data_IF_987617398302
#
_entry.id   IF_987617398302
#
_cell.length_a   1.000
_cell.length_b   1.000
_cell.length_c   1.000
_cell.angle_alpha   90.00
_cell.angle_beta   90.00
_cell.angle_gamma   90.00
#
_symmetry.space_group_name_H-M   'P 1'
#
loop_
_entity.id
_entity.type
_entity.pdbx_description
1 polymer ?
#
# COMPACT_ATOMS: atom_id res chain seq x y z
N UNK A 1 -19.25 -7.92 -32.19
CA UNK A 1 -18.61 -7.31 -33.17
C UNK A 1 -17.22 -6.72 -32.68
N UNK A 2 -17.10 -6.03 -31.91
CA UNK A 2 -15.71 -5.67 -31.63
C UNK A 2 -14.70 -6.61 -31.41
N UNK A 3 -15.09 -7.82 -30.57
CA UNK A 3 -13.87 -8.96 -30.61
C UNK A 3 -13.67 -9.52 -31.64
N UNK A 4 -14.23 -9.56 -32.84
CA UNK A 4 -13.80 -10.29 -33.64
C UNK A 4 -12.79 -9.00 -34.41
N UNK A 5 -12.84 -8.01 -34.30
CA UNK A 5 -11.78 -7.34 -34.61
C UNK A 5 -10.53 -7.52 -34.30
N UNK A 6 -10.46 -6.98 -33.25
CA UNK A 6 -9.31 -7.58 -32.58
C UNK A 6 -8.18 -8.56 -32.39
N UNK A 7 -8.87 -9.57 -32.53
CA UNK A 7 -8.36 -11.12 -33.01
C UNK A 7 -7.95 -11.07 -34.97
N UNK A 8 -8.47 -10.17 -35.76
CA UNK A 8 -7.79 -9.98 -37.06
C UNK A 8 -6.67 -8.83 -37.43
N UNK A 9 -6.71 -8.54 -36.31
CA UNK A 9 -4.90 -7.46 -36.17
C UNK A 9 -3.69 -8.70 -35.92
N UNK A 10 -3.31 -9.03 -35.73
CA UNK A 10 -2.30 -10.17 -35.37
C UNK A 10 -2.33 -10.99 -36.34
N UNK A 11 -3.04 -11.14 -37.62
CA UNK A 11 -2.83 -12.43 -38.42
C UNK A 11 -2.15 -11.62 -39.64
N UNK A 12 -0.79 -10.48 -39.42
CA UNK A 12 0.54 -10.34 -40.76
C UNK A 12 0.85 -12.01 -41.15
N UNK A 13 -0.15 -12.03 -42.05
CA UNK A 13 0.90 -12.72 -43.45
C UNK A 13 2.25 -12.47 -43.54
N UNK A 14 3.47 -13.62 -43.37
CA UNK A 14 4.50 -13.43 -44.01
C UNK A 14 4.26 -13.32 -45.08
N UNK A 15 4.69 -12.09 -45.93
CA UNK A 15 4.71 -12.51 -47.48
C UNK A 15 5.80 -13.26 -47.82
N UNK A 16 5.92 -14.15 -49.06
CA UNK A 16 6.55 -14.92 -48.78
C UNK A 16 7.76 -14.22 -50.43
N UNK A 17 8.82 -14.15 -49.54
CA UNK A 17 10.03 -14.05 -50.43
C UNK A 17 10.83 -15.41 -51.24
N UNK A 18 10.57 -16.06 -52.11
CA UNK A 18 11.05 -17.17 -52.70
C UNK A 18 13.14 -16.83 -52.79
N UNK A 19 13.65 -17.47 -52.04
CA UNK A 19 15.10 -17.64 -52.36
C UNK A 19 15.55 -18.56 -52.09
N UNK A 20 15.18 -19.39 -52.83
CA UNK A 20 15.70 -20.72 -52.88
C UNK A 20 17.26 -20.93 -52.54
N UNK A 21 17.23 -21.88 -51.52
CA UNK A 21 18.55 -22.73 -51.66
C UNK A 21 18.63 -23.65 -51.27
N UNK A 22 19.03 -24.77 -51.69
CA UNK A 22 19.34 -26.21 -51.28
C UNK A 22 19.27 -27.23 -50.01
N UNK A 23 18.59 -28.40 -50.23
CA UNK A 23 18.37 -29.86 -49.10
C UNK A 23 18.84 -29.36 -47.65
N UNK A 24 17.64 -29.95 -47.11
CA UNK A 24 17.79 -31.57 -46.05
C UNK A 24 17.04 -31.24 -45.02
N UNK A 25 16.17 -32.84 -45.29
CA UNK A 25 15.26 -33.07 -44.04
C UNK A 25 14.23 -32.85 -43.51
N UNK A 26 13.42 -32.98 -43.35
CA UNK A 26 12.08 -33.49 -42.31
C UNK A 26 12.29 -33.52 -40.86
N UNK A 27 12.36 -32.66 -40.13
CA UNK A 27 12.56 -32.52 -38.34
C UNK A 27 10.59 -32.36 -37.85
N UNK A 28 10.17 -33.11 -36.54
CA UNK A 28 9.10 -33.38 -36.55
C UNK A 28 8.48 -31.67 -35.76
N UNK A 29 7.28 -31.08 -36.74
CA UNK A 29 6.83 -30.11 -36.03
C UNK A 29 6.38 -30.43 -35.03
N UNK A 30 6.73 -29.37 -33.62
CA UNK A 30 6.13 -29.26 -32.51
C UNK A 30 5.21 -28.52 -32.62
N UNK A 31 4.25 -28.29 -32.55
CA UNK A 31 3.13 -26.88 -32.61
C UNK A 31 3.14 -26.47 -31.49
N UNK A 32 3.32 -25.19 -30.70
CA UNK A 32 3.91 -24.59 -29.70
C UNK A 32 2.56 -24.40 -28.78
N UNK A 33 1.11 -24.84 -29.87
CA UNK A 33 -0.71 -24.18 -29.22
C UNK A 33 -0.55 -25.49 -27.91
N UNK A 34 0.00 -26.24 -27.74
CA UNK A 34 -0.26 -27.44 -27.17
C UNK A 34 0.46 -27.47 -25.11
N UNK A 35 1.47 -26.53 -25.52
CA UNK A 35 2.03 -26.24 -23.96
C UNK A 35 1.42 -25.48 -22.97
N UNK A 36 0.66 -24.95 -23.20
CA UNK A 36 -0.05 -23.94 -22.00
C UNK A 36 -1.58 -24.24 -22.13
N UNK A 37 -1.93 -25.56 -22.67
CA UNK A 37 -3.12 -25.72 -23.09
C UNK A 37 -3.89 -26.47 -21.81
N UNK A 38 -3.25 -26.93 -20.68
CA UNK A 38 -3.72 -27.18 -19.23
C UNK A 38 -4.13 -25.83 -18.28
N UNK A 39 -2.73 -24.95 -18.37
CA UNK A 39 -3.14 -23.62 -17.85
C UNK A 39 -4.42 -22.76 -18.19
N UNK A 40 -4.52 -22.38 -19.85
CA UNK A 40 -5.72 -21.96 -20.36
C UNK A 40 -7.21 -23.13 -19.90
N UNK A 41 -7.05 -24.18 -19.99
CA UNK A 41 -8.49 -24.98 -19.31
C UNK A 41 -8.18 -24.45 -17.77
N UNK A 42 -7.55 -24.15 -16.94
CA UNK A 42 -7.56 -24.20 -15.51
C UNK A 42 -8.32 -22.66 -15.44
N UNK A 43 -7.72 -21.88 -16.00
CA UNK A 43 -7.74 -20.47 -16.05
C UNK A 43 -9.61 -20.37 -16.36
N UNK A 44 -9.53 -21.32 -17.72
CA UNK A 44 -11.09 -20.85 -17.82
C UNK A 44 -11.74 -22.11 -16.93
N UNK A 45 -11.93 -22.84 -16.53
CA UNK A 45 -12.67 -23.88 -15.27
C UNK A 45 -12.81 -22.73 -14.33
N UNK A 46 -11.72 -21.67 -13.37
CA UNK A 46 -12.16 -21.44 -12.41
C UNK A 46 -13.01 -20.42 -12.83
N UNK A 47 -13.28 -19.76 -14.19
CA UNK A 47 -13.97 -17.98 -14.35
C UNK A 47 -15.15 -18.80 -14.62
N UNK A 48 -15.01 -20.14 -15.51
CA UNK A 48 -16.97 -20.61 -15.50
C UNK A 48 -17.65 -21.05 -14.33
N UNK A 49 -16.10 -21.62 -13.34
CA UNK A 49 -17.41 -21.83 -11.66
C UNK A 49 -17.53 -20.81 -11.23
N UNK A 50 -16.92 -19.88 -10.97
CA UNK A 50 -16.94 -18.17 -10.56
C UNK A 50 -18.14 -17.86 -11.11
N UNK A 51 -18.87 -17.75 -12.47
CA UNK A 51 -19.82 -17.63 -13.31
C UNK A 51 -21.16 -18.44 -12.53
N UNK A 52 -21.12 -19.83 -12.23
CA UNK A 52 -21.93 -20.55 -12.06
C UNK A 52 -22.37 -21.19 -10.23
N UNK A 53 -21.43 -20.27 -9.62
CA UNK A 53 -21.45 -20.75 -8.16
C UNK A 53 -22.12 -19.34 -8.11
N UNK A 54 -22.36 -18.01 -8.46
CA UNK A 54 -22.92 -17.05 -7.92
C UNK A 54 -24.54 -16.74 -8.39
N UNK A 55 -24.88 -16.90 -7.55
CA UNK A 55 -26.34 -16.37 -7.72
C UNK A 55 -26.56 -15.71 -7.56
N UNK A 56 -27.12 -14.44 -8.86
CA UNK A 56 -27.48 -13.35 -9.14
C UNK A 56 -27.89 -12.79 -8.04
N UNK A 57 -27.02 -11.96 -7.39
CA UNK A 57 -26.94 -10.54 -6.61
C UNK A 57 -26.01 -9.77 -7.74
N UNK A 58 -26.39 -8.67 -7.52
CA UNK A 58 -26.21 -7.24 -8.13
C UNK A 58 -25.25 -6.70 -7.11
N UNK A 59 -24.27 -7.27 -6.38
CA UNK A 59 -22.91 -6.38 -5.60
C UNK A 59 -22.04 -6.10 -6.30
N UNK A 60 -21.48 -4.65 -5.94
CA UNK A 60 -20.69 -4.65 -6.34
C UNK A 60 -19.08 -5.80 -5.87
N UNK A 61 -18.89 -6.54 -6.87
CA UNK A 61 -17.70 -7.13 -6.76
C UNK A 61 -16.40 -6.09 -6.49
N UNK A 62 -15.65 -6.36 -5.42
CA UNK A 62 -14.54 -5.78 -4.79
C UNK A 62 -13.85 -4.13 -5.85
N UNK A 63 -14.18 -3.41 -5.57
CA UNK A 63 -13.90 -2.23 -5.25
C UNK A 63 -12.68 -2.43 -4.15
N UNK A 64 -11.54 -2.72 -5.01
CA UNK A 64 -10.63 -2.51 -4.49
C UNK A 64 -10.46 -0.99 -4.10
N UNK A 65 -11.20 -0.35 -2.56
CA UNK A 65 -10.79 0.97 -2.31
C UNK A 65 -9.01 0.89 -2.04
N UNK A 66 -8.56 1.06 -2.96
CA UNK A 66 -7.06 2.14 -3.18
C UNK A 66 -7.39 3.03 -2.03
N UNK A 67 -7.13 2.50 -0.97
CA UNK A 67 -6.84 3.61 0.50
C UNK A 67 -6.28 4.57 -0.17
N UNK A 68 -6.64 6.53 -0.03
CA UNK A 68 -6.08 7.48 -0.48
C UNK A 68 -4.71 7.31 0.44
N UNK A 69 -3.21 6.98 0.57
CA UNK A 69 -2.11 7.58 0.90
C UNK A 69 -1.88 8.62 1.44
N UNK A 70 -2.84 9.65 1.11
CA UNK A 70 -2.52 11.11 1.69
C UNK A 70 -3.36 11.52 1.40
N UNK A 71 -4.93 12.37 2.34
CA UNK A 71 -5.35 13.23 1.97
C UNK A 71 -4.69 14.34 2.20
N UNK A 72 -4.44 15.52 1.43
CA UNK A 72 -4.33 16.94 1.77
C UNK A 72 -5.54 17.07 2.08
N UNK A 73 -5.79 18.21 2.91
CA UNK A 73 -6.97 18.91 3.73
C UNK A 73 -7.13 20.41 3.08
N UNK A 74 -7.30 20.89 2.40
CA UNK A 74 -7.54 22.07 2.20
C UNK A 74 -8.30 22.66 3.13
N UNK A 75 -7.86 23.77 3.89
CA UNK A 75 -8.60 24.92 4.85
C UNK A 75 -8.55 25.76 4.56
N UNK A 76 -9.44 26.48 4.16
CA UNK A 76 -9.83 27.70 3.90
C UNK A 76 -9.55 28.42 4.95
N UNK A 77 -8.16 29.41 5.05
CA UNK A 77 -8.09 30.44 6.12
C UNK A 77 -8.89 31.74 6.14
N UNK A 78 -10.37 32.03 6.88
CA UNK A 78 -10.76 32.44 6.87
C UNK A 78 -9.42 34.02 8.12
N UNK A 79 -9.42 34.99 7.51
CA UNK A 79 -8.57 35.81 7.73
C UNK A 79 -9.04 36.55 8.94
N UNK A 80 -8.74 36.53 10.46
CA UNK A 80 -8.97 37.10 11.42
C UNK A 80 -7.88 37.83 12.27
N UNK A 81 -7.51 38.51 12.10
CA UNK A 81 -6.36 39.59 12.65
C UNK A 81 -6.63 39.51 14.23
N UNK A 82 -5.21 39.58 14.30
CA UNK A 82 -4.58 40.08 16.04
C UNK A 82 -4.82 39.42 16.84
N UNK A 83 -3.49 39.04 17.59
CA UNK A 83 -3.06 38.84 19.50
C UNK A 83 -1.80 38.91 18.99
N UNK A 84 -0.96 39.10 20.56
CA UNK A 84 -0.04 40.36 20.47
C UNK A 84 1.12 39.45 20.94
N UNK A 85 2.33 39.67 19.94
CA UNK A 85 3.68 39.36 20.91
C UNK A 85 3.86 40.22 22.28
N UNK A 86 3.81 39.58 23.25
CA UNK A 86 4.93 39.93 24.65
C UNK A 86 5.92 38.83 24.85
N UNK A 87 6.80 39.14 24.62
CA UNK A 87 8.14 38.71 25.70
C UNK A 87 7.58 38.69 27.04
N UNK A 88 8.21 37.55 27.75
CA UNK A 88 8.93 37.58 28.59
C UNK A 88 8.11 35.94 29.52
N UNK A 89 9.98 35.24 29.76
CA UNK A 89 9.49 34.41 30.64
C UNK A 89 8.72 32.89 29.88
N UNK A 90 8.93 31.90 29.21
CA UNK A 90 8.46 30.89 28.64
C UNK A 90 8.15 29.74 29.76
N UNK A 91 7.50 29.77 30.44
CA UNK A 91 6.93 28.73 31.21
C UNK A 91 6.22 28.03 29.83
N UNK A 92 6.38 26.65 29.80
CA UNK A 92 5.79 25.74 28.87
C UNK A 92 4.23 25.76 28.87
N UNK A 93 3.68 26.07 27.80
CA UNK A 93 2.10 26.34 28.03
C UNK A 93 1.50 24.94 27.76
N UNK A 94 0.74 24.11 29.09
CA UNK A 94 0.70 22.86 29.25
C UNK A 94 -0.27 22.36 27.97
N UNK A 95 0.00 21.79 27.14
CA UNK A 95 -0.95 21.02 25.96
C UNK A 95 -2.41 21.09 27.05
N UNK A 96 -3.20 21.33 26.17
CA UNK A 96 -4.25 21.42 26.92
C UNK A 96 -5.34 20.35 26.43
N UNK A 97 -4.55 19.54 25.02
CA UNK A 97 -5.12 18.68 24.18
C UNK A 97 -4.31 16.98 24.99
N UNK A 98 -5.26 16.13 25.80
CA UNK A 98 -5.28 14.67 26.01
C UNK A 98 -4.70 14.18 24.72
N UNK A 99 -3.42 13.23 24.74
CA UNK A 99 -3.23 12.41 23.91
C UNK A 99 -4.25 11.25 23.44
N UNK A 100 -5.13 11.00 24.03
CA UNK A 100 -6.46 10.21 24.04
C UNK A 100 -7.16 10.36 22.80
N UNK A 101 -7.77 12.03 23.23
CA UNK A 101 -8.70 12.74 22.48
C UNK A 101 -8.03 12.80 21.55
N UNK A 102 -6.92 13.27 21.27
CA UNK A 102 -6.18 13.54 19.95
C UNK A 102 -6.24 12.58 18.88
N UNK A 103 -6.25 10.96 19.75
CA UNK A 103 -6.09 9.60 19.01
C UNK A 103 -7.50 9.49 18.50
N UNK A 104 -8.45 10.07 19.11
CA UNK A 104 -9.57 9.84 18.69
C UNK A 104 -9.98 10.61 17.81
N UNK A 105 -10.30 11.70 17.31
CA UNK A 105 -9.75 12.79 16.45
C UNK A 105 -8.91 12.74 15.23
N UNK A 106 -8.12 11.81 15.06
CA UNK A 106 -7.32 11.30 14.26
C UNK A 106 -7.76 10.06 13.78
N UNK A 107 -8.54 9.08 14.73
CA UNK A 107 -8.82 7.83 14.28
C UNK A 107 -10.49 7.96 12.88
N UNK A 108 -11.04 9.25 13.79
CA UNK A 108 -12.32 9.62 13.09
C UNK A 108 -12.72 9.88 11.67
N UNK A 109 -11.40 11.35 11.46
CA UNK A 109 -11.01 11.44 10.02
C UNK A 109 -12.19 12.07 9.80
N UNK A 110 -13.02 12.83 10.92
CA UNK A 110 -14.21 13.68 10.48
C UNK A 110 -14.19 14.55 10.99
N UNK A 111 -15.15 15.74 10.12
CA UNK A 111 -14.44 17.24 10.08
C UNK A 111 -15.49 17.72 11.01
N UNK A 112 -16.84 16.80 11.51
CA UNK A 112 -17.77 17.32 12.15
C UNK A 112 -17.05 17.30 14.07
N UNK A 113 -16.12 16.49 14.76
CA UNK A 113 -16.13 16.42 16.21
C UNK A 113 -14.53 17.69 15.93
N UNK A 114 -14.06 17.75 15.14
CA UNK A 114 -12.69 18.83 14.80
C UNK A 114 -13.34 20.16 15.12
N UNK A 115 -14.83 20.26 13.85
CA UNK A 115 -15.76 21.52 14.45
C UNK A 115 -16.30 21.86 15.67
N UNK A 116 -16.26 21.23 16.26
CA UNK A 116 -16.66 20.66 17.38
C UNK A 116 -16.00 21.34 18.58
N UNK A 117 -14.68 20.58 18.47
CA UNK A 117 -13.46 20.83 18.75
C UNK A 117 -13.23 22.54 19.36
N UNK A 118 -13.97 23.54 18.20
CA UNK A 118 -13.24 24.70 17.87
C UNK A 118 -12.81 24.95 16.67
N UNK A 119 -12.54 24.15 15.76
CA UNK A 119 -11.79 24.09 14.81
C UNK A 119 -10.18 24.07 14.65
N UNK A 120 -9.26 24.66 13.55
CA UNK A 120 -7.88 24.72 13.29
C UNK A 120 -7.52 24.80 14.19
N UNK A 121 -8.31 26.59 14.49
CA UNK A 121 -7.46 27.06 15.12
C UNK A 121 -6.74 26.91 16.48
N UNK A 122 -7.79 26.31 17.45
CA UNK A 122 -8.43 26.15 18.45
C UNK A 122 -7.26 24.73 18.90
N UNK A 123 -7.25 24.04 18.25
CA UNK A 123 -6.58 22.67 17.99
C UNK A 123 -5.16 23.06 17.77
N UNK A 124 -4.75 23.93 17.23
CA UNK A 124 -3.15 24.05 16.77
C UNK A 124 -2.76 25.04 17.89
N UNK A 125 -3.96 25.58 18.81
CA UNK A 125 -3.18 26.17 19.90
C UNK A 125 -3.00 24.83 21.17
N UNK A 126 -4.02 24.40 21.71
CA UNK A 126 -4.15 23.66 22.37
C UNK A 126 -2.79 22.16 22.16
N UNK A 127 -2.68 22.00 20.48
CA UNK A 127 -0.74 21.34 20.56
C UNK A 127 0.11 22.43 20.44
N UNK A 128 0.11 23.63 21.04
CA UNK A 128 1.44 24.74 20.88
C UNK A 128 1.63 24.60 19.81
N UNK A 129 1.33 24.75 18.54
CA UNK A 129 1.65 24.71 17.50
C UNK A 129 1.70 25.74 16.85
N UNK A 130 2.26 26.69 15.58
CA UNK A 130 1.88 27.99 15.00
C UNK A 130 1.38 27.03 13.59
N UNK A 131 -0.01 27.50 13.16
CA UNK A 131 -0.10 27.48 11.58
C UNK A 131 0.21 27.56 10.26
N UNK A 132 0.96 28.61 10.74
CA UNK A 132 2.01 29.22 9.43
C UNK A 132 3.38 29.12 9.81
N UNK A 133 3.70 28.95 10.71
CA UNK A 133 5.19 28.74 11.50
C UNK A 133 5.60 27.57 11.72
N UNK A 134 4.34 26.28 12.39
CA UNK A 134 4.45 25.34 12.63
C UNK A 134 5.11 25.15 14.12
N UNK A 135 6.12 24.01 14.78
CA UNK A 135 6.49 23.60 15.82
C UNK A 135 7.85 23.97 15.85
N UNK A 136 8.22 24.63 16.86
CA UNK A 136 9.94 24.95 17.13
C UNK A 136 10.60 23.63 16.95
N UNK A 137 11.72 24.17 16.54
CA UNK A 137 12.72 22.88 16.31
C UNK A 137 13.87 23.11 18.04
N UNK A 138 13.21 23.67 18.93
CA UNK A 138 14.20 23.62 20.02
C UNK A 138 13.69 22.81 20.76
N UNK A 139 15.49 22.21 21.22
CA UNK A 139 15.28 20.71 21.76
C UNK A 139 14.67 20.77 23.10
N UNK A 140 14.20 21.35 23.70
CA UNK A 140 13.28 21.22 25.22
C UNK A 140 12.35 21.26 24.75
N UNK A 141 11.05 21.67 23.84
CA UNK A 141 9.87 21.97 22.91
C UNK A 141 9.66 20.41 22.39
N UNK A 142 10.67 19.58 21.72
CA UNK A 142 10.48 18.53 21.04
C UNK A 142 10.57 17.36 22.55
N UNK A 143 11.35 17.39 23.65
CA UNK A 143 11.53 16.54 24.58
C UNK A 143 9.90 16.72 25.56
N UNK A 144 9.69 18.14 25.92
CA UNK A 144 8.16 18.57 26.87
C UNK A 144 7.09 17.74 25.72
N UNK A 145 6.98 17.63 24.38
CA UNK A 145 6.01 17.28 23.35
C UNK A 145 6.35 15.45 23.57
N UNK A 146 7.22 15.05 23.29
CA UNK A 146 7.63 13.57 23.60
C UNK A 146 7.06 12.85 24.58
N UNK A 147 7.19 13.99 25.93
CA UNK A 147 6.92 13.58 27.54
C UNK A 147 4.96 13.54 27.05
N UNK A 148 4.40 14.31 26.56
CA UNK A 148 3.15 14.62 26.48
C UNK A 148 2.27 13.59 25.59
N UNK A 149 2.76 13.54 24.37
CA UNK A 149 2.17 12.76 23.59
C UNK A 149 2.93 11.29 22.72
N UNK A 150 3.92 10.73 23.57
CA UNK A 150 4.66 10.31 23.34
C UNK A 150 5.58 10.43 22.10
N UNK A 151 6.34 9.14 21.96
CA UNK A 151 7.43 9.38 20.71
C UNK A 151 6.86 8.32 19.85
N UNK A 152 7.41 9.19 18.64
CA UNK A 152 6.30 9.12 16.87
C UNK A 152 7.32 7.99 16.40
N UNK A 153 7.92 6.98 16.99
CA UNK A 153 8.42 5.92 16.53
C UNK A 153 7.79 4.36 16.71
N UNK A 154 7.77 3.95 15.03
CA UNK A 154 7.45 2.91 14.90
C UNK A 154 8.28 1.65 15.26
N UNK A 155 7.63 0.88 16.31
CA UNK A 155 8.80 -0.73 17.13
C UNK A 155 9.02 -1.34 15.78
N UNK A 156 10.04 -1.28 15.02
CA UNK A 156 10.16 -2.53 14.41
C UNK A 156 10.03 -3.58 14.99
N UNK A 157 9.34 -4.94 14.15
CA UNK A 157 9.64 -6.04 14.49
C UNK A 157 10.73 -6.79 14.62
N UNK A 158 11.25 -7.37 16.12
CA UNK A 158 12.87 -7.90 16.16
C UNK A 158 13.30 -8.86 14.67
N UNK A 159 14.26 -8.77 14.29
CA UNK A 159 14.91 -9.22 13.55
C UNK A 159 15.19 -10.62 13.69
N UNK A 160 14.68 -11.22 13.12
CA UNK A 160 14.80 -13.26 12.88
C UNK A 160 16.26 -13.42 12.82
N UNK A 161 16.79 -13.92 14.00
CA UNK A 161 18.22 -14.22 13.85
C UNK A 161 18.58 -15.13 12.67
N UNK A 162 20.20 -14.79 12.00
CA UNK A 162 20.39 -15.68 10.78
C UNK A 162 19.56 -17.23 11.56
N UNK A 163 20.02 -18.11 12.49
CA UNK A 163 20.50 -19.00 12.85
C UNK A 163 18.88 -19.64 12.94
N UNK A 164 17.73 -18.75 13.16
CA UNK A 164 16.28 -18.90 13.52
C UNK A 164 15.86 -19.50 11.86
N UNK A 165 16.43 -18.25 10.71
CA UNK A 165 16.62 -18.67 9.72
C UNK A 165 16.14 -20.48 9.09
N UNK A 166 18.07 -20.77 9.26
CA UNK A 166 18.56 -21.64 9.14
C UNK A 166 17.85 -22.69 9.51
N UNK A 167 17.38 -23.30 11.08
CA UNK A 167 16.18 -24.04 12.14
C UNK A 167 15.08 -24.15 11.48
N UNK A 168 14.68 -22.44 10.38
CA UNK A 168 13.21 -23.00 10.22
C UNK A 168 13.42 -23.67 8.81
N UNK A 169 14.39 -23.52 8.16
CA UNK A 169 14.67 -24.11 6.56
C UNK A 169 14.98 -25.80 6.92
N UNK A 170 15.51 -26.34 8.26
CA UNK A 170 15.72 -27.60 8.32
C UNK A 170 14.71 -28.03 9.05
N UNK A 171 13.74 -27.40 8.75
CA UNK A 171 12.11 -28.30 8.90
C UNK A 171 11.32 -28.62 8.09
N UNK A 172 11.99 -28.46 6.71
CA UNK A 172 12.11 -28.45 5.32
C UNK A 172 12.27 -30.11 4.88
N UNK A 173 12.04 -31.18 5.28
CA UNK A 173 12.42 -32.84 4.92
C UNK A 173 13.12 -32.29 2.99
N UNK A 174 12.60 -31.67 2.63
CA UNK A 174 13.30 -31.82 1.36
C UNK A 174 14.74 -31.30 1.23
N UNK A 175 15.15 -30.33 1.97
CA UNK A 175 16.28 -30.13 2.44
C UNK A 175 17.30 -31.26 3.25
N UNK A 176 16.58 -31.37 3.61
CA UNK A 176 17.03 -32.70 4.62
C UNK A 176 17.43 -34.06 3.42
N UNK A 177 16.53 -34.45 2.94
CA UNK A 177 16.82 -35.12 1.49
C UNK A 177 18.27 -34.86 0.62
N UNK A 178 17.84 -33.76 0.05
CA UNK A 178 18.55 -33.03 -0.95
C UNK A 178 20.57 -32.84 -0.09
N UNK A 179 20.45 -32.64 1.53
CA UNK A 179 21.86 -32.89 2.41
C UNK A 179 21.97 -34.37 2.54
N UNK A 180 21.53 -35.44 2.67
CA UNK A 180 22.07 -36.48 2.53
C UNK A 180 22.14 -37.00 1.02
N UNK A 181 22.00 -36.41 -0.15
CA UNK A 181 22.60 -36.86 -1.24
C UNK A 181 23.46 -36.27 -1.48
N UNK A 182 23.78 -35.27 -0.80
CA UNK A 182 24.99 -34.69 -1.31
C UNK A 182 26.28 -34.91 -0.57
N UNK A 183 25.92 -35.57 0.38
CA UNK A 183 27.21 -36.35 1.56
C UNK A 183 27.26 -37.79 1.17
N UNK A 184 26.32 -38.37 0.85
CA UNK A 184 26.28 -39.86 0.15
C UNK A 184 27.19 -39.87 -1.06
#
# INVERSE_FOLDING_TARGET
TLFRSVMELNRRKPNKTTMQFHDDQPGPEIKPQKRWSLACKAVYFTVALSHKILPHKKGPLLRVVRSPSYIALDISLVDSESAPQNNDHETPVPFTIDQNTLTDLMRERNLQPLSQFGGIKRLALALGTDTSLGVSSKTEDIEVRKEAFGSNVYEKPPKKKFLGFVIEAFKDTTIIILFFCAVL
#
